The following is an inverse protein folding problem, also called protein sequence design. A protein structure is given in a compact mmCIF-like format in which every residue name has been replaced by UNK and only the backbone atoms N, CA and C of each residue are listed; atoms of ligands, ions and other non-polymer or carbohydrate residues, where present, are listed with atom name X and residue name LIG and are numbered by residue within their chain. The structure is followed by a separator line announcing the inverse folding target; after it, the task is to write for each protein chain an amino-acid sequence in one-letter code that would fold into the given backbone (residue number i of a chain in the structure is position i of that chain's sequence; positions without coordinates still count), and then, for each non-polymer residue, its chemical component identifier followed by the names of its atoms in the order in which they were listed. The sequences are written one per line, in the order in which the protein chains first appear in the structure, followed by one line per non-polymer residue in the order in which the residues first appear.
data_IF_982867714367
#
_entry.id   IF_982867714367
#
_cell.length_a   1.000
_cell.length_b   1.000
_cell.length_c   1.000
_cell.angle_alpha   90.00
_cell.angle_beta   90.00
_cell.angle_gamma   90.00
#
_symmetry.space_group_name_H-M   'P 1'
#
loop_
_entity.id
_entity.type
_entity.pdbx_description
1 polymer ?
#
# COMPACT_ATOMS: atom_id res chain seq x y z
N UNK A 1 -6.63 -43.62 30.77
CA UNK A 1 -5.57 -43.30 29.85
C UNK A 1 -5.34 -42.37 28.33
N UNK A 2 -6.31 -42.84 27.84
CA UNK A 2 -6.58 -42.63 25.92
C UNK A 2 -7.41 -41.37 25.78
N UNK A 3 -8.43 -41.32 26.57
CA UNK A 3 -9.03 -39.76 26.14
C UNK A 3 -7.65 -38.22 26.62
N UNK A 4 -6.85 -38.14 27.39
CA UNK A 4 -5.81 -37.38 27.83
C UNK A 4 -5.04 -37.32 26.78
N UNK A 5 -4.51 -38.06 25.70
CA UNK A 5 -3.65 -38.24 24.80
C UNK A 5 -4.67 -37.61 23.27
N UNK A 6 -5.87 -38.08 23.07
CA UNK A 6 -6.75 -37.46 21.99
C UNK A 6 -7.00 -36.07 21.84
N UNK A 7 -6.94 -35.81 23.53
CA UNK A 7 -7.02 -33.82 23.57
C UNK A 7 -5.63 -32.99 23.02
N UNK A 8 -4.36 -33.70 23.49
CA UNK A 8 -3.30 -32.91 23.07
C UNK A 8 -3.16 -32.94 21.54
N UNK A 9 -3.43 -34.35 20.93
CA UNK A 9 -2.95 -34.15 19.29
C UNK A 9 -4.18 -33.03 19.20
N UNK A 10 -5.66 -33.34 19.28
CA UNK A 10 -6.38 -32.38 19.19
C UNK A 10 -5.79 -31.06 19.32
N UNK A 11 -5.32 -30.71 20.47
CA UNK A 11 -4.65 -29.32 20.74
C UNK A 11 -3.58 -29.40 19.85
N UNK A 12 -3.00 -29.97 19.53
CA UNK A 12 -1.76 -29.47 19.13
C UNK A 12 -2.00 -29.31 17.06
N UNK A 13 -3.13 -30.08 17.18
CA UNK A 13 -3.79 -29.95 15.38
C UNK A 13 -4.58 -28.80 14.89
N UNK A 14 -5.19 -27.77 16.38
CA UNK A 14 -5.68 -27.06 16.07
C UNK A 14 -4.45 -25.87 16.63
N UNK A 15 -3.83 -25.69 17.37
CA UNK A 15 -2.73 -24.60 17.28
C UNK A 15 -1.68 -24.23 15.94
N UNK A 16 -1.65 -25.88 15.16
CA UNK A 16 -0.67 -25.75 14.33
C UNK A 16 -1.67 -25.04 12.96
N UNK A 17 -2.97 -25.44 12.69
CA UNK A 17 -3.59 -24.51 11.93
C UNK A 17 -3.98 -23.15 11.68
N UNK A 18 -3.94 -23.12 13.04
CA UNK A 18 -4.05 -21.34 13.69
C UNK A 18 -2.85 -20.53 13.03
N UNK A 19 -1.50 -21.49 13.40
CA UNK A 19 -0.22 -20.89 12.98
C UNK A 19 -0.20 -20.50 11.50
N UNK A 20 -0.42 -21.78 10.40
CA UNK A 20 -0.53 -21.39 9.05
C UNK A 20 -1.56 -20.88 8.42
N UNK A 21 -2.72 -20.08 9.24
CA UNK A 21 -3.36 -19.59 8.74
C UNK A 21 -2.85 -18.11 9.17
N UNK A 22 -2.65 -17.74 10.09
CA UNK A 22 -1.65 -16.36 10.51
C UNK A 22 -1.11 -16.03 9.74
N UNK A 23 0.15 -16.86 8.88
CA UNK A 23 1.21 -16.86 8.26
C UNK A 23 0.60 -16.54 6.41
N UNK A 24 -0.31 -17.38 6.70
CA UNK A 24 -1.07 -17.00 5.09
C UNK A 24 -1.48 -15.36 5.59
N UNK A 25 -1.83 -15.00 6.10
CA UNK A 25 -2.74 -13.60 6.19
C UNK A 25 -2.04 -12.98 6.28
N UNK A 26 -0.93 -12.86 6.80
CA UNK A 26 0.68 -11.86 6.70
C UNK A 26 1.56 -11.87 5.61
N UNK A 27 1.18 -13.11 4.73
CA UNK A 27 1.67 -13.11 3.16
C UNK A 27 1.05 -12.36 2.05
N UNK A 28 -0.45 -12.30 1.97
CA UNK A 28 -1.38 -11.63 1.59
C UNK A 28 -1.28 -10.26 1.56
N UNK A 29 -1.31 -9.49 2.85
CA UNK A 29 -1.08 -8.07 3.27
C UNK A 29 0.12 -7.97 2.49
N UNK A 30 1.25 -8.29 3.03
CA UNK A 30 2.70 -8.33 1.87
C UNK A 30 2.07 -7.69 0.52
N UNK A 31 1.85 -8.74 -0.26
CA UNK A 31 1.41 -8.60 -1.68
C UNK A 31 0.67 -7.66 -2.24
N UNK A 32 -0.22 -7.10 -1.33
CA UNK A 32 -1.31 -6.15 -1.54
C UNK A 32 -0.71 -4.63 -1.47
N UNK A 33 0.36 -4.15 -0.65
CA UNK A 33 0.67 -3.46 -0.05
C UNK A 33 1.95 -3.19 -1.22
N UNK A 34 2.65 -4.01 -2.03
CA UNK A 34 3.46 -3.50 -3.05
C UNK A 34 2.95 -3.75 -4.33
N UNK A 35 2.03 -3.76 -4.61
CA UNK A 35 1.02 -3.14 -5.64
C UNK A 35 0.75 -2.24 -5.86
N UNK A 36 0.80 -1.53 -4.94
CA UNK A 36 0.10 0.34 -4.68
C UNK A 36 1.22 1.11 -5.08
N UNK A 37 2.45 0.73 -4.97
CA UNK A 37 3.89 1.72 -5.50
C UNK A 37 4.26 1.46 -6.81
N UNK A 38 3.90 0.44 -7.39
CA UNK A 38 4.39 0.03 -8.43
C UNK A 38 3.94 0.78 -9.86
N UNK A 39 2.73 1.21 -10.19
CA UNK A 39 1.89 1.54 -10.93
C UNK A 39 2.15 2.92 -12.22
N UNK A 40 3.67 3.24 -11.57
CA UNK A 40 3.92 4.83 -12.71
C UNK A 40 4.44 4.52 -13.33
N UNK A 41 4.37 3.64 -14.62
CA UNK A 41 5.19 4.36 -15.77
C UNK A 41 4.63 5.54 -15.90
N UNK A 42 5.73 6.23 -16.78
CA UNK A 42 5.35 7.16 -16.94
C UNK A 42 4.68 8.02 -18.13
N UNK A 43 3.16 7.62 -18.25
CA UNK A 43 2.26 7.94 -18.99
C UNK A 43 1.73 9.27 -18.76
N UNK A 44 2.94 10.08 -19.90
CA UNK A 44 1.95 11.44 -19.73
C UNK A 44 3.19 12.78 -20.28
N UNK A 45 3.93 11.77 -20.17
CA UNK A 45 5.86 12.94 -20.79
C UNK A 45 6.07 13.95 -19.13
N UNK A 46 6.73 15.02 -19.27
CA UNK A 46 6.71 16.03 -18.28
C UNK A 46 6.01 16.77 -17.53
N UNK A 47 5.70 17.10 -16.46
CA UNK A 47 5.18 18.04 -16.08
C UNK A 47 4.69 19.23 -16.79
N UNK A 48 5.99 19.76 -16.92
CA UNK A 48 6.08 21.51 -17.63
C UNK A 48 5.05 21.20 -18.63
N UNK A 49 5.20 20.21 -19.26
CA UNK A 49 4.25 19.87 -21.01
C UNK A 49 2.69 19.89 -20.43
N UNK A 50 2.50 19.12 -19.55
CA UNK A 50 1.04 18.66 -19.32
C UNK A 50 0.32 19.42 -18.89
N UNK A 51 0.98 20.39 -17.44
CA UNK A 51 0.82 20.83 -16.99
C UNK A 51 0.95 22.58 -16.58
N UNK A 52 0.14 23.87 -16.40
CA UNK A 52 0.53 24.88 -16.65
C UNK A 52 0.88 25.49 -15.56
N UNK A 53 2.35 26.66 -15.13
CA UNK A 53 2.41 27.18 -14.30
C UNK A 53 3.67 26.23 -13.55
N UNK A 54 4.26 24.98 -13.93
CA UNK A 54 5.23 23.89 -12.85
C UNK A 54 6.35 24.89 -12.84
N UNK A 55 6.66 25.64 -12.05
CA UNK A 55 7.88 25.83 -11.57
C UNK A 55 9.18 25.11 -10.89
N UNK A 56 8.86 24.81 -10.07
CA UNK A 56 9.80 23.90 -9.12
C UNK A 56 9.64 22.67 -9.58
N UNK A 57 8.47 21.58 -9.92
CA UNK A 57 8.07 20.40 -10.13
C UNK A 57 8.39 20.26 -11.69
N UNK A 58 9.30 21.25 -11.96
CA UNK A 58 9.35 20.85 -13.60
C UNK A 58 10.77 19.05 -13.95
N UNK A 59 10.31 18.82 -14.79
CA UNK A 59 10.88 17.41 -15.08
C UNK A 59 10.56 16.02 -14.23
N UNK A 60 9.93 16.33 -13.50
CA UNK A 60 8.84 15.22 -12.81
C UNK A 60 7.95 14.67 -14.05
N UNK A 61 7.77 13.35 -13.95
CA UNK A 61 6.48 12.56 -14.95
C UNK A 61 5.16 13.10 -14.62
N UNK A 62 4.63 13.59 -15.35
CA UNK A 62 3.09 14.71 -15.42
C UNK A 62 2.03 13.43 -14.60
N UNK A 63 2.00 11.86 -14.83
CA UNK A 63 1.70 11.45 -14.03
C UNK A 63 1.82 11.23 -12.48
N UNK A 64 2.77 11.84 -11.72
CA UNK A 64 3.14 12.05 -10.46
C UNK A 64 2.60 13.22 -9.77
N UNK A 65 2.25 14.27 -10.56
CA UNK A 65 1.97 15.57 -10.15
C UNK A 65 0.95 15.56 -8.84
N UNK A 66 -0.23 15.15 -9.56
CA UNK A 66 -1.65 14.50 -8.49
C UNK A 66 -1.21 13.72 -7.44
N UNK A 67 -0.22 12.83 -7.99
CA UNK A 67 -0.05 11.94 -6.08
C UNK A 67 0.40 12.86 -5.25
N UNK A 68 1.95 13.75 -5.73
CA UNK A 68 2.54 14.53 -5.15
C UNK A 68 1.43 16.00 -4.47
N UNK A 69 0.78 15.97 -4.90
CA UNK A 69 -0.86 17.28 -4.52
C UNK A 69 -0.72 16.27 -3.41
N UNK A 70 -1.51 15.06 -3.45
CA UNK A 70 -2.52 14.31 -2.35
C UNK A 70 -1.77 14.16 -1.32
N UNK A 71 -0.24 13.80 -1.49
CA UNK A 71 0.77 13.82 -0.36
C UNK A 71 1.00 14.77 0.29
N UNK A 72 0.82 15.84 -0.27
CA UNK A 72 0.92 17.62 0.23
C UNK A 72 -0.29 17.32 1.15
N UNK A 73 -1.25 17.56 0.54
CA UNK A 73 -3.07 17.21 1.56
C UNK A 73 -2.91 16.87 2.71
N UNK A 74 -2.26 15.35 2.70
CA UNK A 74 -2.73 14.54 3.85
C UNK A 74 -1.55 15.02 5.06
N UNK A 75 0.17 15.26 3.77
CA UNK A 75 1.13 16.36 5.14
C UNK A 75 0.99 17.13 5.88
N UNK A 76 -0.07 18.13 5.22
CA UNK A 76 -0.14 19.76 5.95
C UNK A 76 -1.76 19.62 6.64
N UNK A 77 -2.45 18.88 6.05
CA UNK A 77 -3.84 18.34 6.95
C UNK A 77 -4.54 19.29 6.37
N UNK A 78 -4.35 19.81 5.21
CA UNK A 78 -5.32 21.22 4.32
C UNK A 78 -5.98 20.44 2.98
N UNK A 79 -7.12 20.81 2.11
CA UNK A 79 -7.79 20.15 1.64
C UNK A 79 -7.36 21.19 -0.10
N UNK A 80 -7.48 20.39 -0.86
CA UNK A 80 -6.80 21.35 -2.47
C UNK A 80 -6.91 22.23 -2.64
N UNK A 81 -8.60 23.00 -2.22
CA UNK A 81 -8.76 24.84 -2.48
C UNK A 81 -8.05 25.13 -1.41
N UNK A 82 -7.48 24.72 -0.71
CA UNK A 82 -6.65 25.96 0.45
C UNK A 82 -5.39 26.51 -0.56
N UNK A 83 -4.86 25.36 -1.42
CA UNK A 83 -3.66 26.52 -1.87
C UNK A 83 -3.84 26.42 -3.57
N UNK A 84 -5.15 25.54 -4.80
CA UNK A 84 -5.73 25.74 -5.88
C UNK A 84 -6.81 27.12 -6.23
#
# INVERSE_FOLDING_TARGET
MIVKTKRKVNMYRTSIRTLLISAACMLAITVAVTGAFGQNAPAGGRAEAAFKDIKVLQGTPADQLIPTMQFFEGSLGVTCNYCH
#
